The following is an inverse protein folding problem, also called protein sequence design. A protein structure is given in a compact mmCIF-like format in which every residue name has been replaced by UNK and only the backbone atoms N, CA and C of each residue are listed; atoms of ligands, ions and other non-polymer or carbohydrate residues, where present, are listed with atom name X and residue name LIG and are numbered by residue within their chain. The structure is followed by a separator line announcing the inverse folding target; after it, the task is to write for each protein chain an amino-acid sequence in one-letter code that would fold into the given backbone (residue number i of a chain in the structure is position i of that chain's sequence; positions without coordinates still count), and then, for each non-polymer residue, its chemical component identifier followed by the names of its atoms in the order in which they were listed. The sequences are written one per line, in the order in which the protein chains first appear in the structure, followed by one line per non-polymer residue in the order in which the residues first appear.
data_IF_617242054809
#
_entry.id   IF_617242054809
#
_cell.length_a   1.000
_cell.length_b   1.000
_cell.length_c   1.000
_cell.angle_alpha   90.00
_cell.angle_beta   90.00
_cell.angle_gamma   90.00
#
_symmetry.space_group_name_H-M   'P 1'
#
loop_
_entity.id
_entity.type
_entity.pdbx_description
1 polymer ?
#
# COMPACT_ATOMS: atom_id res chain seq x y z
N UNK A 1 16.76 2.80 -0.46
CA UNK A 1 15.98 2.68 -1.40
C UNK A 1 14.93 4.08 -1.83
N UNK A 2 14.87 4.25 -3.08
CA UNK A 2 14.74 5.30 -3.66
C UNK A 2 13.45 5.03 -4.47
N UNK A 3 12.29 5.72 -3.68
CA UNK A 3 10.86 6.12 -3.65
C UNK A 3 10.33 6.48 -5.30
N UNK A 4 9.50 5.38 -6.01
CA UNK A 4 8.53 5.99 -7.21
C UNK A 4 7.81 7.01 -6.64
N UNK A 5 7.55 8.13 -6.70
CA UNK A 5 6.76 8.61 -6.17
C UNK A 5 6.84 9.71 -7.26
N UNK A 6 5.30 10.12 -8.18
CA UNK A 6 5.00 10.89 -8.84
C UNK A 6 4.77 12.04 -8.06
N UNK A 7 4.75 13.17 -9.09
CA UNK A 7 5.07 14.49 -8.19
C UNK A 7 3.93 15.30 -8.42
N UNK A 8 3.80 15.84 -7.29
CA UNK A 8 2.32 16.04 -6.87
C UNK A 8 2.14 18.15 -7.48
N UNK A 9 1.38 18.40 -8.39
CA UNK A 9 1.19 19.57 -8.70
C UNK A 9 0.09 20.80 -8.49
N UNK A 10 -0.37 19.69 -7.89
CA UNK A 10 -1.67 20.32 -7.05
C UNK A 10 -1.08 22.01 -6.55
N UNK A 11 -1.77 22.77 -6.35
CA UNK A 11 -1.59 24.21 -5.87
C UNK A 11 -0.26 25.11 -6.04
N UNK A 12 0.29 24.80 -7.29
CA UNK A 12 2.01 25.27 -7.28
C UNK A 12 1.91 26.19 -8.35
N UNK A 13 2.46 27.50 -7.06
CA UNK A 13 2.73 29.13 -8.35
C UNK A 13 3.63 28.78 -9.47
N UNK A 14 4.55 27.76 -9.30
CA UNK A 14 5.83 27.99 -10.74
C UNK A 14 6.47 26.87 -10.41
N UNK A 15 7.37 26.26 -11.71
CA UNK A 15 7.95 24.63 -11.58
C UNK A 15 8.75 24.97 -10.35
N UNK A 16 8.85 23.50 -10.26
CA UNK A 16 9.92 23.05 -9.22
C UNK A 16 11.54 23.13 -9.69
N UNK A 17 11.70 24.06 -8.56
CA UNK A 17 13.00 24.11 -8.66
C UNK A 17 14.29 23.21 -8.14
N UNK A 18 15.15 22.64 -8.78
CA UNK A 18 16.44 21.39 -8.72
C UNK A 18 15.55 20.51 -10.11
N UNK A 19 16.45 19.66 -9.01
CA UNK A 19 15.97 18.08 -9.90
C UNK A 19 15.42 17.39 -9.84
N UNK A 20 14.77 17.13 -11.23
CA UNK A 20 13.50 16.23 -11.45
C UNK A 20 13.73 14.97 -10.36
N UNK A 21 12.63 14.26 -9.92
CA UNK A 21 12.44 13.33 -9.31
C UNK A 21 12.85 11.84 -10.03
N UNK A 22 13.14 11.45 -9.53
CA UNK A 22 13.55 9.41 -9.91
C UNK A 22 12.16 9.35 -10.42
N UNK A 23 11.38 9.16 -11.54
CA UNK A 23 9.98 8.85 -12.00
C UNK A 23 9.73 7.88 -12.70
N UNK A 24 9.66 6.33 -12.79
CA UNK A 24 9.64 5.23 -13.60
C UNK A 24 7.95 5.24 -13.60
N UNK A 25 7.26 5.27 -15.06
CA UNK A 25 6.06 5.65 -15.23
C UNK A 25 5.45 3.97 -15.38
N UNK A 26 5.82 3.30 -15.55
CA UNK A 26 5.52 1.55 -16.15
C UNK A 26 5.40 1.08 -14.17
N UNK A 27 6.53 1.66 -13.71
CA UNK A 27 6.29 0.86 -12.19
C UNK A 27 4.90 1.44 -11.42
N UNK A 28 5.00 2.98 -11.79
CA UNK A 28 3.86 3.67 -11.08
C UNK A 28 2.42 3.53 -11.09
N UNK A 29 2.25 2.93 -12.80
CA UNK A 29 0.77 2.44 -13.30
C UNK A 29 0.54 1.24 -12.61
N UNK A 30 1.22 0.09 -11.96
CA UNK A 30 0.96 -0.71 -11.14
C UNK A 30 0.84 -0.40 -9.49
N UNK A 31 0.62 0.75 -8.88
CA UNK A 31 0.55 1.33 -8.10
C UNK A 31 -0.92 1.32 -7.20
N UNK A 32 -1.77 1.26 -7.82
CA UNK A 32 -3.34 0.71 -7.46
C UNK A 32 -3.72 -0.47 -6.73
N UNK A 33 -2.91 -1.30 -7.21
CA UNK A 33 -3.07 -2.70 -6.30
C UNK A 33 -2.45 -2.77 -5.73
N UNK A 34 -1.40 -2.41 -5.40
CA UNK A 34 -0.44 -2.30 -4.20
C UNK A 34 -1.60 -0.97 -3.17
N UNK A 35 -1.90 0.19 -3.42
CA UNK A 35 -2.55 0.40 -2.66
C UNK A 35 -3.90 0.06 -2.12
N UNK A 36 -4.42 -0.60 -3.29
CA UNK A 36 -5.48 -0.94 -2.77
C UNK A 36 -5.47 -2.22 -1.51
N UNK A 37 -4.94 -3.02 -2.31
CA UNK A 37 -4.30 -4.08 -0.64
C UNK A 37 -3.80 -3.56 0.54
N UNK A 38 -3.02 -2.34 0.33
CA UNK A 38 -2.83 -1.48 1.87
C UNK A 38 -4.21 -0.85 2.48
N UNK A 39 -4.99 -0.48 1.56
CA UNK A 39 -6.34 -0.32 1.85
C UNK A 39 -7.20 -0.97 2.46
N UNK A 40 -6.94 -2.47 1.90
CA UNK A 40 -7.77 -3.19 2.46
C UNK A 40 -7.05 -3.29 4.21
N UNK A 41 -5.94 -3.64 3.73
CA UNK A 41 -5.10 -4.15 5.07
C UNK A 41 -5.22 -2.74 6.44
N UNK A 42 -5.45 -1.35 5.89
CA UNK A 42 -6.09 -0.66 7.10
C UNK A 42 -7.54 -0.62 7.38
N UNK A 43 -8.39 -1.51 6.56
CA UNK A 43 -9.83 -2.09 7.09
C UNK A 43 -9.35 -3.22 8.19
N UNK A 44 -8.21 -3.35 8.70
CA UNK A 44 -8.46 -4.29 9.93
C UNK A 44 -7.96 -3.67 11.11
N UNK A 45 -9.42 -3.33 12.04
CA UNK A 45 -8.76 -2.71 13.35
C UNK A 45 -7.61 -3.30 14.34
N UNK A 46 -7.30 -4.75 14.11
CA UNK A 46 -6.21 -6.03 15.03
C UNK A 46 -4.92 -5.02 14.20
N UNK A 47 -4.87 -4.97 13.05
CA UNK A 47 -3.32 -4.67 12.16
C UNK A 47 -3.20 -3.24 12.45
N UNK A 48 -4.62 -1.97 12.48
CA UNK A 48 -3.91 -0.81 12.49
C UNK A 48 -3.12 0.33 13.71
N UNK A 49 -3.68 -0.66 15.21
CA UNK A 49 -2.83 -0.62 16.08
C UNK A 49 -2.42 -1.63 16.32
N UNK A 50 -0.97 -2.05 16.22
CA UNK A 50 0.03 -3.20 16.39
C UNK A 50 0.13 -3.14 18.11
N UNK A 51 -0.89 -3.87 18.46
CA UNK A 51 -1.39 -4.48 19.96
C UNK A 51 -0.49 -5.30 19.91
N UNK A 52 0.10 -6.35 19.05
CA UNK A 52 0.86 -7.78 19.19
C UNK A 52 2.16 -7.19 19.34
N UNK A 53 2.54 -7.73 20.70
CA UNK A 53 3.70 -7.42 21.51
C UNK A 53 4.86 -8.45 21.03
N UNK A 54 4.88 -9.21 19.90
CA UNK A 54 5.69 -10.09 19.51
C UNK A 54 5.84 -9.83 18.16
N UNK A 55 6.61 -9.61 16.91
CA UNK A 55 7.22 -9.70 15.81
C UNK A 55 5.98 -10.65 14.74
N UNK A 56 6.01 -11.96 15.21
CA UNK A 56 5.39 -13.23 15.42
C UNK A 56 4.11 -13.22 14.90
N UNK A 57 3.82 -12.59 15.58
CA UNK A 57 2.03 -12.55 15.83
C UNK A 57 1.44 -10.95 15.03
N UNK A 58 2.29 -10.26 14.35
CA UNK A 58 1.95 -9.33 13.62
C UNK A 58 1.93 -9.71 12.30
N UNK A 59 2.76 -10.25 11.94
CA UNK A 59 3.61 -11.35 11.01
C UNK A 59 2.13 -12.08 10.66
N UNK A 60 1.79 -13.03 11.34
CA UNK A 60 0.79 -13.84 11.33
C UNK A 60 -0.27 -13.52 10.82
N UNK A 61 -0.64 -11.94 11.78
CA UNK A 61 -1.87 -11.32 11.12
C UNK A 61 -2.06 -10.91 9.92
N UNK A 62 -0.41 -10.47 9.12
CA UNK A 62 -0.62 -10.05 7.75
C UNK A 62 -1.02 -10.66 6.58
N UNK A 63 -0.29 -12.27 7.59
CA UNK A 63 -0.21 -13.56 6.37
C UNK A 63 -2.00 -13.92 6.68
N UNK A 64 -2.80 -13.46 7.68
CA UNK A 64 -4.30 -14.31 7.28
C UNK A 64 -5.20 -12.98 6.53
N UNK A 65 -4.49 -11.70 7.09
CA UNK A 65 -5.38 -10.33 5.79
C UNK A 65 -4.63 -10.85 4.17
N UNK A 66 -3.90 -11.26 4.16
CA UNK A 66 -3.51 -11.22 2.41
C UNK A 66 -4.06 -12.47 2.09
N UNK A 67 -4.17 -13.93 2.74
CA UNK A 67 -4.99 -15.30 3.13
C UNK A 67 -6.56 -14.63 2.30
N UNK A 68 -7.07 -14.13 3.15
CA UNK A 68 -8.59 -13.27 2.45
C UNK A 68 -8.91 -12.46 1.15
N UNK A 69 -7.83 -11.34 1.53
CA UNK A 69 -8.14 -10.59 0.16
C UNK A 69 -7.69 -11.36 -0.77
N UNK A 70 -6.73 -12.64 -1.08
CA UNK A 70 -6.37 -13.39 -2.36
C UNK A 70 -7.70 -14.68 -2.22
N UNK A 71 -8.05 -14.89 -1.73
CA UNK A 71 -9.14 -15.71 -1.56
C UNK A 71 -10.61 -15.67 -1.28
N UNK A 72 -10.68 -14.38 -1.62
CA UNK A 72 -12.04 -13.78 -1.62
C UNK A 72 -13.32 -14.04 -2.50
N UNK A 73 -12.81 -14.60 -3.77
CA UNK A 73 -13.39 -14.72 -4.90
C UNK A 73 -13.64 -16.49 -4.04
N UNK A 74 -13.06 -17.17 -3.56
CA UNK A 74 -13.39 -18.57 -3.46
C UNK A 74 -14.14 -18.43 -2.43
N UNK A 75 -14.67 -17.49 -1.24
CA UNK A 75 -15.19 -17.47 -0.46
C UNK A 75 -16.31 -16.90 -0.40
N UNK A 76 -16.17 -15.82 -1.47
CA UNK A 76 -17.95 -15.38 -1.94
C UNK A 76 -19.01 -16.06 -2.82
N UNK A 77 -18.20 -17.21 -3.31
CA UNK A 77 -18.78 -18.28 -4.14
C UNK A 77 -19.41 -19.24 -3.64
N UNK A 78 -19.90 -19.34 -2.37
CA UNK A 78 -20.45 -20.29 -1.42
C UNK A 78 -21.85 -18.97 -0.86
#
# INVERSE_FOLDING_TARGET
MIPNMAENKRNRKGSKRGRKRLFNAEVYKRRFTSERSFAWVDKFRALLLRFERRDAYYLGGHHIVFAMINLRHVIDAQ
#
